data_IF_893715626800
#
_entry.id   IF_893715626800
#
_cell.length_a   1.000
_cell.length_b   1.000
_cell.length_c   1.000
_cell.angle_alpha   90.00
_cell.angle_beta   90.00
_cell.angle_gamma   90.00
#
_symmetry.space_group_name_H-M   'P 1'
#
loop_
_entity.id
_entity.type
_entity.pdbx_description
1 polymer ?
#
# COMPACT_ATOMS: atom_id res chain seq x y z
N UNK A 1 -9.15 -5.70 15.61
CA UNK A 1 -8.65 -4.13 15.16
C UNK A 1 -7.04 -4.93 15.01
N UNK A 2 -7.02 -4.25 13.44
CA UNK A 2 -5.71 -4.41 12.67
C UNK A 2 -5.10 -2.96 13.30
N UNK A 3 -3.78 -2.92 14.47
CA UNK A 3 -2.67 -2.11 14.46
C UNK A 3 -2.30 -1.03 13.10
N UNK A 4 -2.80 0.36 13.21
CA UNK A 4 -2.03 1.04 12.14
C UNK A 4 -0.48 1.07 12.58
N UNK A 5 0.12 0.79 12.21
CA UNK A 5 1.79 0.07 11.93
C UNK A 5 2.44 1.48 10.88
N UNK A 6 3.19 2.60 11.48
CA UNK A 6 3.70 3.14 10.97
C UNK A 6 5.05 2.24 9.87
N UNK A 7 4.90 3.00 8.57
CA UNK A 7 6.36 2.13 7.61
C UNK A 7 7.17 3.36 8.59
N UNK A 8 8.98 2.30 8.97
CA UNK A 8 9.92 3.25 9.06
C UNK A 8 10.45 3.33 7.56
N UNK A 9 11.82 3.97 7.21
CA UNK A 9 12.28 4.10 6.22
C UNK A 9 13.12 2.42 6.23
N UNK A 10 13.60 1.98 7.08
CA UNK A 10 14.52 0.75 7.31
C UNK A 10 13.57 -0.39 6.68
N UNK A 11 11.81 -0.81 6.89
CA UNK A 11 10.83 -1.44 6.04
C UNK A 11 10.98 -1.01 4.87
N UNK A 12 10.59 -0.01 4.27
CA UNK A 12 10.70 0.17 2.78
C UNK A 12 11.73 0.25 2.26
N UNK A 13 12.86 0.01 2.94
CA UNK A 13 14.31 0.13 2.49
C UNK A 13 13.93 -1.64 1.93
N UNK A 14 13.89 -2.64 3.33
CA UNK A 14 14.02 -4.08 3.22
C UNK A 14 13.25 -4.12 1.76
N UNK A 15 11.70 -3.58 1.60
CA UNK A 15 10.85 -4.17 0.87
C UNK A 15 10.98 -4.12 -0.32
N UNK A 16 11.54 -2.57 -0.95
CA UNK A 16 12.47 -2.62 -2.55
C UNK A 16 13.59 -3.62 -2.79
N UNK A 17 14.16 -3.58 -1.87
CA UNK A 17 15.36 -4.90 -2.31
C UNK A 17 14.66 -5.72 -2.26
N UNK A 18 14.02 -6.66 -1.69
CA UNK A 18 13.01 -7.57 -2.48
C UNK A 18 12.79 -7.96 -3.07
N UNK A 19 11.79 -6.78 -3.72
CA UNK A 19 11.58 -6.59 -4.98
C UNK A 19 12.69 -6.20 -5.96
N UNK A 20 13.98 -6.27 -5.65
CA UNK A 20 15.10 -5.84 -6.34
C UNK A 20 15.37 -4.56 -7.31
N UNK A 21 14.44 -3.15 -6.20
CA UNK A 21 14.75 -2.27 -6.74
C UNK A 21 15.65 -1.63 -5.42
N UNK A 22 16.58 -1.20 -6.25
CA UNK A 22 17.81 -0.04 -6.36
C UNK A 22 17.24 1.27 -5.95
N UNK A 23 16.84 1.86 -4.68
CA UNK A 23 16.13 3.39 -4.95
C UNK A 23 16.98 4.61 -4.35
N UNK A 24 17.31 6.02 -4.77
CA UNK A 24 17.97 6.82 -4.23
C UNK A 24 17.44 6.93 -2.98
N UNK A 25 18.00 7.57 -1.85
CA UNK A 25 17.65 8.23 -0.75
C UNK A 25 16.28 9.23 -0.91
N UNK A 26 16.39 10.26 -1.84
CA UNK A 26 15.35 10.77 -2.00
C UNK A 26 13.83 10.37 -2.47
N UNK A 27 13.67 8.93 -3.13
CA UNK A 27 12.65 7.88 -3.65
C UNK A 27 12.67 6.97 -2.60
N UNK A 28 13.23 6.97 -1.76
CA UNK A 28 12.71 6.41 -0.35
C UNK A 28 12.53 7.12 0.47
N UNK A 29 12.83 8.54 1.11
CA UNK A 29 11.81 9.01 1.80
C UNK A 29 10.22 9.47 1.51
N UNK A 30 10.24 9.31 -0.11
CA UNK A 30 9.11 9.88 -0.88
C UNK A 30 7.67 8.53 -0.78
N UNK A 31 9.14 7.09 -0.79
CA UNK A 31 7.75 5.84 -0.47
C UNK A 31 7.17 5.79 0.76
N UNK A 32 8.33 6.64 1.84
CA UNK A 32 8.11 6.16 3.42
C UNK A 32 6.80 7.11 3.46
N UNK A 33 6.71 8.32 2.84
CA UNK A 33 5.82 9.54 2.84
C UNK A 33 4.34 8.99 2.57
N UNK A 34 4.47 7.92 1.25
CA UNK A 34 3.25 7.78 0.64
C UNK A 34 3.03 6.61 1.53
N UNK A 35 3.41 5.62 1.94
CA UNK A 35 3.22 4.52 2.72
C UNK A 35 2.33 4.98 4.00
N UNK A 36 3.20 5.88 4.55
CA UNK A 36 2.40 6.52 5.63
C UNK A 36 0.92 6.97 5.96
N UNK A 37 0.88 7.88 4.51
CA UNK A 37 -0.11 8.73 4.30
C UNK A 37 -1.28 7.05 4.01
N UNK A 38 -1.44 6.43 2.56
CA UNK A 38 -2.04 4.92 2.53
C UNK A 38 -2.18 4.44 3.75
N UNK A 39 -1.19 4.34 5.14
CA UNK A 39 -1.72 3.17 6.31
C UNK A 39 -2.94 4.22 6.67
N UNK A 40 -2.55 5.62 7.08
CA UNK A 40 -3.37 6.51 7.70
C UNK A 40 -4.60 6.47 7.21
N UNK A 41 -4.98 6.57 5.88
CA UNK A 41 -5.73 6.70 4.82
C UNK A 41 -7.08 5.22 5.13
N UNK A 42 -5.90 3.93 5.00
CA UNK A 42 -6.57 2.68 5.23
C UNK A 42 -7.35 2.18 6.31
N UNK A 43 -6.06 3.00 7.84
CA UNK A 43 -7.12 2.92 9.01
C UNK A 43 -8.40 3.59 8.85
N UNK A 44 -8.57 5.10 8.42
CA UNK A 44 -9.63 5.50 8.06
C UNK A 44 -10.67 4.80 7.11
N UNK A 45 -10.31 4.07 6.09
CA UNK A 45 -11.48 3.36 5.50
C UNK A 45 -12.05 2.05 6.56
N UNK A 46 -13.18 2.51 7.67
CA UNK A 46 -14.02 1.82 7.78
C UNK A 46 -14.26 0.33 6.78
N UNK A 47 -13.88 -0.57 6.94
CA UNK A 47 -13.51 -2.30 6.15
C UNK A 47 -15.28 -2.16 5.93
N UNK A 48 -16.43 -1.93 5.39
CA UNK A 48 -17.69 -2.35 5.50
C UNK A 48 -17.82 -3.57 5.48
N UNK A 49 -18.01 -4.26 6.61
CA UNK A 49 -18.19 -5.85 6.27
C UNK A 49 -19.63 -6.28 6.11
N UNK A 50 -19.65 -6.16 4.44
CA UNK A 50 -20.90 -6.88 4.21
C UNK A 50 -20.10 -8.15 3.17
N UNK A 51 -20.85 -9.30 3.61
CA UNK A 51 -20.86 -10.54 2.92
C UNK A 51 -21.00 -11.07 1.61
N UNK A 52 -21.77 -9.49 1.52
CA UNK A 52 -22.21 -9.47 -0.12
C UNK A 52 -21.61 -8.37 -1.36
N UNK A 53 -20.22 -8.02 -0.77
CA UNK A 53 -19.76 -6.84 -1.43
C UNK A 53 -18.79 -8.34 -2.03
N UNK A 54 -19.31 -8.51 -3.59
CA UNK A 54 -18.57 -8.45 -4.52
C UNK A 54 -17.13 -7.78 -4.53
N UNK A 55 -15.84 -8.11 -5.11
CA UNK A 55 -15.26 -7.51 -5.72
C UNK A 55 -15.29 -6.40 -6.92
N UNK A 56 -15.35 -4.98 -6.67
CA UNK A 56 -16.07 -4.35 -7.69
C UNK A 56 -15.79 -5.19 -9.32
N UNK A 57 -16.75 -5.21 -10.44
CA UNK A 57 -16.77 -6.44 -10.99
C UNK A 57 -15.63 -5.39 -12.30
N UNK A 58 -14.98 -6.81 -12.39
CA UNK A 58 -13.40 -6.28 -13.01
C UNK A 58 -13.64 -6.01 -13.98
N UNK A 59 -12.80 -4.92 -14.44
CA UNK A 59 -13.11 -4.21 -15.91
C UNK A 59 -12.11 -5.38 -16.86
N UNK A 60 -12.89 -5.77 -17.40
CA UNK A 60 -12.11 -6.74 -18.61
C UNK A 60 -11.69 -5.69 -19.74
N UNK A 61 -10.55 -5.35 -20.36
CA UNK A 61 -10.13 -4.97 -21.89
C UNK A 61 -9.96 -6.03 -21.88
N UNK A 62 -10.26 -6.38 -23.15
CA UNK A 62 -9.50 -7.42 -24.20
C UNK A 62 -8.89 -6.63 -24.91
N UNK A 63 -6.97 -7.03 -24.49
CA UNK A 63 -6.23 -7.04 -25.23
C UNK A 63 -6.48 -7.62 -26.61
N UNK A 64 -6.75 -7.02 -28.02
CA UNK A 64 -6.85 -7.10 -29.53
C UNK A 64 -6.53 -8.61 -30.02
#
# INVERSE_FOLDING_TARGET
>A
MQTIRDWTLDDIRHHAKCQGLELEPEALEQLHAMANRVSAASAAVTRMAHKDSEPAPGLFFPLG
#
